data_IF_251371600996
#
_entry.id   IF_251371600996
#
_cell.length_a   1.000
_cell.length_b   1.000
_cell.length_c   1.000
_cell.angle_alpha   90.00
_cell.angle_beta   90.00
_cell.angle_gamma   90.00
#
_symmetry.space_group_name_H-M   'P 1'
#
loop_
_entity.id
_entity.type
_entity.pdbx_description
1 polymer ?
#
# COMPACT_ATOMS: atom_id res chain seq x y z
N UNK A 1 15.52 49.92 -4.68
CA UNK A 1 15.02 48.44 -5.16
C UNK A 1 15.53 48.88 -6.58
N UNK A 2 16.30 47.77 -7.86
CA UNK A 2 16.42 47.97 -8.21
C UNK A 2 15.47 47.72 -9.43
N UNK A 3 15.45 47.62 -11.01
CA UNK A 3 14.14 47.88 -12.08
C UNK A 3 14.85 46.45 -12.31
N UNK A 4 15.76 46.11 -12.09
CA UNK A 4 16.09 44.27 -12.32
C UNK A 4 15.69 43.35 -11.48
N UNK A 5 15.58 43.97 -9.81
CA UNK A 5 15.12 43.03 -8.64
C UNK A 5 13.89 43.26 -8.77
N UNK A 6 13.00 44.35 -9.69
CA UNK A 6 11.42 44.17 -9.79
C UNK A 6 10.79 43.63 -11.05
N UNK A 7 11.64 43.47 -11.84
CA UNK A 7 11.33 42.09 -12.91
C UNK A 7 11.91 41.17 -12.25
N UNK A 8 13.02 40.67 -11.87
CA UNK A 8 13.04 39.05 -10.50
C UNK A 8 11.60 39.15 -10.34
N UNK A 9 11.37 39.69 -9.18
CA UNK A 9 9.94 39.41 -8.66
C UNK A 9 8.54 39.48 -9.08
N UNK A 10 8.70 39.79 -10.73
CA UNK A 10 7.10 39.81 -11.29
C UNK A 10 7.60 38.24 -12.08
N UNK A 11 8.68 37.86 -12.42
CA UNK A 11 8.88 36.78 -13.05
C UNK A 11 8.90 35.32 -12.12
N UNK A 12 8.43 35.75 -11.03
CA UNK A 12 8.57 34.52 -9.65
C UNK A 12 7.04 34.35 -9.00
N UNK A 13 6.10 35.23 -9.55
CA UNK A 13 4.97 35.06 -9.13
C UNK A 13 4.40 34.03 -10.07
N UNK A 14 3.50 32.96 -9.80
CA UNK A 14 2.83 32.18 -10.89
C UNK A 14 1.65 32.09 -11.81
N UNK A 15 1.51 33.28 -11.63
CA UNK A 15 0.39 33.25 -12.59
C UNK A 15 0.51 34.52 -13.49
N UNK A 16 1.76 34.87 -13.99
CA UNK A 16 2.29 35.92 -15.10
C UNK A 16 2.68 35.29 -16.20
N UNK A 17 1.66 36.01 -17.69
CA UNK A 17 2.09 35.93 -18.70
C UNK A 17 3.60 36.36 -19.27
N UNK A 18 4.56 35.46 -19.21
CA UNK A 18 6.15 36.25 -19.64
C UNK A 18 6.56 37.13 -20.53
N UNK A 19 5.21 36.91 -21.81
CA UNK A 19 5.40 37.63 -22.40
C UNK A 19 5.08 39.38 -22.11
N UNK A 20 4.00 39.47 -21.72
CA UNK A 20 3.67 40.41 -20.96
C UNK A 20 4.46 40.89 -20.03
N UNK A 21 4.93 40.20 -18.95
CA UNK A 21 6.39 41.00 -18.52
C UNK A 21 7.45 41.59 -19.09
N UNK A 22 8.01 40.80 -19.71
CA UNK A 22 8.91 41.14 -20.75
C UNK A 22 8.26 42.11 -21.60
N UNK A 23 7.59 42.11 -22.62
CA UNK A 23 7.38 43.22 -23.17
C UNK A 23 6.93 44.97 -22.37
N UNK A 24 6.50 44.23 -21.50
CA UNK A 24 6.29 45.97 -20.51
C UNK A 24 7.40 46.77 -19.94
N UNK A 25 8.47 45.34 -19.75
CA UNK A 25 9.91 46.02 -19.04
C UNK A 25 10.28 46.66 -20.13
N UNK A 26 10.47 46.08 -21.49
CA UNK A 26 11.37 46.65 -22.93
C UNK A 26 10.75 48.04 -22.99
N UNK A 27 9.39 48.07 -22.69
CA UNK A 27 8.65 49.42 -23.59
C UNK A 27 9.10 50.84 -22.23
N UNK A 28 9.56 50.05 -21.19
CA UNK A 28 10.09 50.77 -19.91
C UNK A 28 11.06 50.98 -20.02
N UNK A 29 11.95 50.26 -21.06
CA UNK A 29 13.61 50.63 -20.97
C UNK A 29 13.74 51.60 -22.75
N UNK A 30 12.28 51.84 -23.59
CA UNK A 30 12.09 52.57 -24.41
C UNK A 30 11.86 54.02 -23.91
N UNK A 31 11.63 53.97 -23.05
CA UNK A 31 11.42 55.09 -22.38
C UNK A 31 12.04 56.02 -21.74
N UNK A 32 12.80 54.85 -21.40
CA UNK A 32 14.46 55.72 -20.31
C UNK A 32 15.80 55.72 -21.72
N UNK A 33 15.51 55.31 -22.33
CA UNK A 33 16.51 55.74 -23.92
C UNK A 33 15.92 56.75 -24.43
N UNK A 34 14.72 57.06 -24.25
CA UNK A 34 14.30 58.39 -25.09
C UNK A 34 15.11 59.68 -24.18
N UNK A 35 14.96 59.42 -22.80
CA UNK A 35 15.09 60.43 -21.51
C UNK A 35 16.44 60.73 -21.65
N UNK A 36 16.99 59.53 -22.23
CA UNK A 36 18.68 60.25 -22.47
C UNK A 36 19.45 60.86 -23.23
N UNK A 37 18.21 60.25 -24.49
CA UNK A 37 18.81 60.60 -25.97
C UNK A 37 18.40 62.35 -25.42
N UNK A 38 17.36 62.70 -24.94
CA UNK A 38 16.58 64.17 -24.90
C UNK A 38 17.54 65.02 -23.61
N UNK A 39 18.54 64.35 -22.87
CA UNK A 39 19.64 64.72 -22.41
C UNK A 39 20.99 65.15 -22.76
N UNK A 40 20.83 64.58 -24.02
CA UNK A 40 22.40 64.05 -24.98
C UNK A 40 23.58 62.87 -24.22
N UNK A 41 22.79 62.53 -23.62
CA UNK A 41 23.44 61.25 -22.58
C UNK A 41 24.13 60.05 -23.71
N UNK A 42 23.46 60.16 -24.49
CA UNK A 42 23.66 59.12 -25.75
C UNK A 42 23.43 59.41 -27.11
N UNK A 43 24.37 58.83 -28.29
CA UNK A 43 23.74 59.54 -29.78
C UNK A 43 22.65 59.21 -30.00
N UNK A 44 22.17 59.39 -31.33
CA UNK A 44 20.78 59.33 -32.03
C UNK A 44 21.37 57.87 -32.37
N UNK A 45 22.58 57.41 -33.07
CA UNK A 45 23.01 56.70 -33.71
C UNK A 45 22.34 54.84 -32.52
N UNK A 46 23.42 55.72 -31.53
CA UNK A 46 23.06 54.61 -30.53
C UNK A 46 22.01 54.36 -29.94
N UNK A 47 20.79 55.24 -30.03
CA UNK A 47 19.59 55.40 -29.78
C UNK A 47 18.66 54.38 -30.54
N UNK A 48 18.90 54.38 -32.25
CA UNK A 48 18.55 53.67 -33.15
C UNK A 48 18.91 52.09 -32.82
N UNK A 49 19.98 51.92 -32.86
CA UNK A 49 20.60 50.69 -32.37
C UNK A 49 19.79 49.87 -31.43
N UNK A 50 19.98 50.57 -30.28
CA UNK A 50 19.62 49.91 -29.01
C UNK A 50 17.71 49.56 -29.34
N UNK A 51 16.56 50.59 -30.00
CA UNK A 51 15.49 50.46 -30.34
C UNK A 51 15.17 49.04 -31.00
N UNK A 52 16.40 49.17 -32.35
CA UNK A 52 16.58 47.25 -33.24
C UNK A 52 16.53 46.49 -32.15
N UNK A 53 17.79 46.16 -31.62
CA UNK A 53 17.54 45.87 -30.46
C UNK A 53 16.66 45.21 -29.86
N UNK A 54 15.97 45.73 -29.04
CA UNK A 54 14.70 46.03 -28.47
C UNK A 54 13.27 45.44 -29.31
N UNK A 55 13.11 45.73 -30.62
CA UNK A 55 12.13 44.87 -31.37
C UNK A 55 12.44 43.87 -31.60
N UNK A 56 13.82 43.19 -31.97
CA UNK A 56 13.51 42.15 -32.01
C UNK A 56 14.03 40.72 -30.81
N UNK A 57 13.95 41.64 -29.59
CA UNK A 57 13.89 40.96 -28.26
C UNK A 57 12.08 40.61 -28.25
N UNK A 58 11.80 41.61 -28.32
CA UNK A 58 10.04 41.62 -28.14
C UNK A 58 9.57 40.25 -29.05
N UNK A 59 9.99 40.72 -30.57
CA UNK A 59 9.65 39.52 -31.54
C UNK A 59 10.17 38.14 -30.66
N UNK A 60 11.58 38.04 -30.63
CA UNK A 60 11.84 36.24 -29.88
C UNK A 60 10.82 36.26 -28.11
N UNK A 61 10.59 36.77 -27.75
CA UNK A 61 9.45 36.83 -26.55
C UNK A 61 8.01 36.15 -27.10
N UNK A 62 7.22 37.14 -27.86
CA UNK A 62 6.47 36.49 -28.59
C UNK A 62 6.28 34.98 -29.13
N UNK A 63 7.30 34.67 -29.78
CA UNK A 63 7.83 33.47 -30.60
C UNK A 63 7.59 32.34 -29.04
N UNK A 64 8.52 32.52 -28.58
CA UNK A 64 9.00 31.39 -27.30
C UNK A 64 7.49 31.42 -26.21
N UNK A 65 6.62 32.57 -25.65
CA UNK A 65 5.17 32.63 -25.94
C UNK A 65 4.18 31.39 -26.26
N UNK A 66 4.23 31.82 -27.63
CA UNK A 66 3.69 30.91 -28.43
C UNK A 66 3.92 29.47 -28.58
N UNK A 67 5.19 29.29 -28.59
CA UNK A 67 5.68 27.72 -27.73
C UNK A 67 4.98 27.10 -26.85
N UNK A 68 5.43 28.23 -25.62
CA UNK A 68 5.28 27.78 -24.18
C UNK A 68 3.71 27.35 -24.52
N UNK A 69 2.79 28.24 -24.82
CA UNK A 69 1.34 27.76 -25.47
C UNK A 69 1.03 26.59 -25.82
N UNK A 70 1.77 26.37 -27.03
CA UNK A 70 1.57 24.79 -27.65
C UNK A 70 1.90 23.43 -27.17
N UNK A 71 2.75 23.88 -26.42
CA UNK A 71 3.58 22.82 -25.34
C UNK A 71 2.48 22.50 -24.03
N UNK A 72 1.98 23.58 -23.80
CA UNK A 72 1.33 23.75 -22.72
C UNK A 72 -0.29 23.13 -23.09
N UNK A 73 -0.53 22.87 -24.09
CA UNK A 73 -2.02 22.54 -25.02
C UNK A 73 -1.27 21.11 -24.96
N UNK A 74 -0.41 21.09 -25.77
CA UNK A 74 0.07 19.47 -26.10
C UNK A 74 0.15 18.28 -24.83
N UNK A 75 0.87 19.07 -23.70
CA UNK A 75 0.99 18.69 -22.71
C UNK A 75 -0.54 18.75 -21.55
N UNK A 76 -1.28 19.16 -22.06
CA UNK A 76 -3.20 19.23 -21.18
C UNK A 76 -3.75 17.80 -22.16
N UNK A 77 -3.65 17.83 -23.42
CA UNK A 77 -4.25 16.65 -24.04
C UNK A 77 -3.32 15.38 -23.75
N UNK A 78 -1.75 15.20 -23.77
CA UNK A 78 -1.11 14.06 -22.99
C UNK A 78 -2.08 13.72 -22.08
N UNK A 79 -2.37 14.89 -20.63
CA UNK A 79 -2.87 14.56 -19.40
C UNK A 79 -3.97 13.84 -19.93
N UNK A 80 -4.97 14.40 -20.47
CA UNK A 80 -6.20 13.40 -20.79
C UNK A 80 -6.26 12.35 -21.33
N UNK A 81 -5.70 12.17 -22.24
CA UNK A 81 -5.31 10.94 -22.49
C UNK A 81 -4.51 10.08 -21.76
N UNK A 82 -3.65 10.23 -20.79
CA UNK A 82 -3.52 9.76 -19.80
C UNK A 82 -4.94 9.29 -18.62
N UNK A 83 -5.46 9.88 -18.74
CA UNK A 83 -6.25 10.13 -17.67
C UNK A 83 -7.60 9.02 -18.28
N UNK A 84 -7.38 8.92 -19.90
CA UNK A 84 -8.44 8.19 -20.75
C UNK A 84 -7.58 6.70 -20.32
N UNK A 85 -6.48 6.68 -20.08
CA UNK A 85 -6.00 5.35 -20.49
C UNK A 85 -6.24 4.74 -18.90
N UNK A 86 -5.78 5.53 -18.00
CA UNK A 86 -5.91 5.00 -17.06
C UNK A 86 -7.54 4.59 -16.31
N UNK A 87 -8.68 5.59 -16.75
CA UNK A 87 -10.25 5.39 -16.69
C UNK A 87 -10.31 3.68 -17.46
N UNK A 88 -9.72 3.61 -18.43
CA UNK A 88 -9.89 1.87 -19.31
C UNK A 88 -9.53 0.56 -18.93
N UNK A 89 -8.29 0.93 -18.24
CA UNK A 89 -7.12 0.29 -17.57
C UNK A 89 -7.85 0.25 -15.92
N UNK A 90 -8.78 0.84 -15.65
CA UNK A 90 -8.97 0.59 -14.33
C UNK A 90 -10.24 0.03 -14.59
N UNK A 91 -11.49 0.44 -15.41
CA UNK A 91 -12.85 -0.12 -16.01
C UNK A 91 -12.30 -1.78 -16.42
N UNK A 92 -11.23 -2.31 -17.31
CA UNK A 92 -10.82 -3.41 -17.30
C UNK A 92 -10.61 -4.14 -16.43
N UNK A 93 -9.62 -3.64 -15.29
CA UNK A 93 -9.19 -4.78 -13.96
C UNK A 93 -11.02 -4.88 -13.15
N UNK A 94 -11.69 -3.63 -13.43
CA UNK A 94 -13.23 -3.81 -12.54
C UNK A 94 -13.75 -4.96 -13.53
N UNK A 95 -13.78 -5.00 -14.66
CA UNK A 95 -14.45 -6.02 -15.46
C UNK A 95 -14.24 -7.29 -15.11
N UNK A 96 -12.58 -7.80 -15.29
CA UNK A 96 -11.70 -8.47 -14.97
C UNK A 96 -11.98 -9.02 -13.26
N UNK A 97 -12.33 -8.39 -12.34
CA UNK A 97 -12.48 -8.94 -10.62
C UNK A 97 -13.97 -8.86 -10.98
N UNK A 98 -15.22 -8.49 -11.83
CA UNK A 98 -16.60 -8.94 -11.27
C UNK A 98 -17.27 -9.97 -12.86
N UNK A 99 -16.67 -10.40 -13.72
CA UNK A 99 -17.34 -10.74 -14.65
C UNK A 99 -16.49 -12.51 -14.50
N UNK A 100 -16.62 -13.10 -14.18
CA UNK A 100 -16.78 -15.01 -14.35
C UNK A 100 -16.81 -15.50 -15.90
N UNK A 101 -17.23 -14.48 -16.64
CA UNK A 101 -17.68 -14.74 -17.98
C UNK A 101 -16.84 -14.52 -19.57
N UNK A 102 -16.12 -15.54 -19.76
CA UNK A 102 -15.00 -15.18 -20.66
C UNK A 102 -15.03 -14.12 -21.84
N UNK A 103 -16.44 -14.09 -22.46
CA UNK A 103 -16.99 -13.02 -23.47
C UNK A 103 -16.52 -11.66 -23.04
N UNK A 104 -16.55 -10.95 -21.42
CA UNK A 104 -16.52 -9.56 -21.42
C UNK A 104 -14.74 -9.10 -21.51
N UNK A 105 -14.27 -10.04 -21.05
CA UNK A 105 -12.59 -10.06 -21.04
C UNK A 105 -11.86 -10.39 -22.83
N UNK A 106 -12.90 -10.90 -23.54
CA UNK A 106 -11.51 -10.98 -24.81
C UNK A 106 -12.52 -8.82 -25.82
N UNK A 107 -13.79 -8.85 -24.96
CA UNK A 107 -13.99 -7.33 -25.42
C UNK A 107 -13.31 -6.58 -24.81
N UNK A 108 -12.87 -6.48 -23.86
CA UNK A 108 -12.10 -5.73 -23.08
C UNK A 108 -10.33 -5.77 -23.93
N UNK A 109 -10.01 -7.13 -23.66
CA UNK A 109 -8.49 -7.31 -25.05
C UNK A 109 -8.64 -6.41 -26.33
N UNK A 110 -9.83 -6.21 -27.10
CA UNK A 110 -10.05 -6.01 -28.22
C UNK A 110 -9.98 -4.70 -28.40
N UNK A 111 -10.70 -4.15 -27.10
CA UNK A 111 -10.41 -2.21 -26.60
C UNK A 111 -9.32 -1.86 -26.29
N UNK A 112 -8.24 -2.36 -25.57
CA UNK A 112 -7.16 -2.42 -25.50
C UNK A 112 -6.44 -2.09 -26.53
N UNK A 113 -6.15 -3.55 -27.66
CA UNK A 113 -5.33 -3.85 -28.36
C UNK A 113 -5.55 -2.18 -29.80
N UNK A 114 -6.89 -1.94 -29.83
CA UNK A 114 -7.52 -0.77 -30.34
C UNK A 114 -6.54 0.36 -30.19
N UNK A 115 -6.60 0.81 -28.64
CA UNK A 115 -6.02 1.69 -27.90
C UNK A 115 -4.48 1.84 -28.79
N UNK A 116 -4.05 0.17 -28.17
CA UNK A 116 -2.18 0.50 -28.48
C UNK A 116 -2.38 0.70 -29.93
N UNK A 117 -3.19 0.08 -31.12
CA UNK A 117 -2.64 0.46 -32.11
C UNK A 117 -2.62 2.02 -33.08
N UNK A 118 -3.90 2.51 -32.06
CA UNK A 118 -4.06 4.16 -32.33
C UNK A 118 -2.74 4.59 -31.72
N UNK A 119 -2.49 4.86 -30.71
CA UNK A 119 -0.90 5.26 -29.74
C UNK A 119 0.53 5.11 -30.94
N UNK A 120 0.31 3.87 -31.62
CA UNK A 120 1.34 2.92 -32.61
C UNK A 120 1.59 4.36 -33.67
N UNK A 121 0.05 3.81 -34.31
CA UNK A 121 -0.14 4.62 -35.21
C UNK A 121 0.29 6.41 -35.11
N UNK A 122 -0.16 6.75 -34.25
CA UNK A 122 0.11 8.37 -33.82
C UNK A 122 1.44 8.32 -33.40
N UNK A 123 2.39 7.86 -32.76
CA UNK A 123 3.96 7.72 -32.00
C UNK A 123 4.70 7.39 -32.98
N UNK A 124 4.41 6.43 -34.13
CA UNK A 124 5.47 5.59 -34.64
C UNK A 124 6.52 4.92 -34.03
N UNK A 125 5.70 4.08 -33.03
CA UNK A 125 6.43 3.64 -32.35
C UNK A 125 7.07 2.04 -33.22
N UNK A 126 8.03 1.87 -32.90
CA UNK A 126 8.90 0.82 -33.71
C UNK A 126 8.68 -0.89 -33.60
N UNK A 127 8.03 -1.31 -34.11
CA UNK A 127 6.87 -2.56 -33.65
C UNK A 127 8.18 -3.73 -32.08
N UNK A 128 9.18 -3.44 -32.50
CA UNK A 128 10.19 -4.16 -31.36
C UNK A 128 9.96 -3.96 -30.17
N UNK A 129 8.72 -3.04 -29.29
CA UNK A 129 8.84 -2.87 -28.08
C UNK A 129 7.26 -3.09 -27.82
N UNK A 130 6.48 -3.21 -28.29
CA UNK A 130 5.27 -3.39 -28.00
C UNK A 130 4.90 -4.92 -28.52
N UNK A 131 5.49 -6.04 -27.91
CA UNK A 131 4.80 -7.39 -28.38
C UNK A 131 3.34 -7.87 -26.74
N UNK A 132 2.33 -6.89 -27.02
CA UNK A 132 1.28 -6.99 -26.30
C UNK A 132 1.13 -8.07 -27.34
N UNK A 133 1.11 -8.45 -28.47
CA UNK A 133 0.02 -9.48 -29.06
C UNK A 133 0.58 -10.78 -28.89
N UNK A 134 1.51 -10.68 -28.44
CA UNK A 134 2.41 -11.64 -28.22
C UNK A 134 1.74 -12.27 -26.58
N UNK A 135 1.95 -11.31 -25.72
CA UNK A 135 1.36 -11.54 -24.19
C UNK A 135 0.14 -12.13 -23.95
N UNK A 136 -0.88 -11.58 -25.28
CA UNK A 136 -2.43 -11.94 -25.13
C UNK A 136 -2.51 -13.40 -25.61
N UNK A 137 -1.51 -14.10 -26.45
CA UNK A 137 -1.52 -15.55 -26.80
C UNK A 137 -0.58 -16.29 -25.70
N UNK A 138 0.16 -15.98 -25.03
CA UNK A 138 1.01 -16.45 -23.68
C UNK A 138 0.43 -16.93 -22.65
N UNK A 139 -1.03 -17.07 -23.09
CA UNK A 139 -1.46 -17.79 -21.02
C UNK A 139 -0.89 -19.04 -21.21
N UNK A 140 0.25 -19.78 -21.75
CA UNK A 140 0.29 -21.22 -22.13
C UNK A 140 2.19 -20.90 -21.12
N UNK A 141 3.24 -19.83 -21.69
CA UNK A 141 4.00 -19.95 -20.46
C UNK A 141 3.74 -19.48 -19.07
N UNK A 142 2.49 -19.26 -19.00
CA UNK A 142 2.53 -19.16 -17.07
C UNK A 142 2.20 -20.12 -16.79
N UNK A 143 1.64 -21.11 -17.54
CA UNK A 143 1.53 -22.31 -16.53
C UNK A 143 2.52 -23.34 -16.69
N UNK A 144 3.82 -22.67 -17.62
CA UNK A 144 5.15 -23.69 -17.42
C UNK A 144 6.01 -22.97 -16.54
N UNK A 145 5.64 -21.79 -16.52
CA UNK A 145 6.59 -20.90 -15.73
C UNK A 145 6.11 -21.40 -14.21
N UNK A 146 4.94 -21.68 -13.96
CA UNK A 146 4.00 -22.08 -12.82
C UNK A 146 4.48 -23.26 -12.78
N UNK A 147 4.71 -24.34 -13.13
CA UNK A 147 5.45 -25.60 -13.66
C UNK A 147 6.63 -25.86 -13.31
N UNK A 148 7.54 -24.58 -13.48
CA UNK A 148 8.78 -24.30 -13.06
C UNK A 148 9.07 -23.71 -11.83
N UNK A 149 9.39 -24.87 -10.46
CA UNK A 149 9.28 -24.22 -9.39
C UNK A 149 10.14 -23.51 -8.92
N UNK A 150 11.92 -23.90 -9.50
CA UNK A 150 13.29 -22.74 -9.42
C UNK A 150 12.55 -21.33 -9.62
N UNK A 151 12.70 -21.03 -10.94
CA UNK A 151 12.11 -19.37 -11.58
C UNK A 151 11.25 -19.02 -11.19
N UNK A 152 10.10 -19.62 -10.77
CA UNK A 152 9.01 -19.67 -9.67
C UNK A 152 9.40 -18.75 -8.58
N UNK A 153 10.04 -19.56 -7.33
CA UNK A 153 10.69 -19.12 -6.51
C UNK A 153 11.89 -18.15 -6.48
N UNK A 154 12.60 -17.65 -7.60
CA UNK A 154 13.67 -16.71 -7.58
C UNK A 154 13.02 -15.21 -8.26
N UNK A 155 12.03 -15.57 -8.85
CA UNK A 155 11.25 -14.43 -9.07
C UNK A 155 10.52 -13.86 -8.19
N UNK A 156 9.51 -14.51 -7.08
CA UNK A 156 8.78 -14.22 -6.05
C UNK A 156 10.40 -13.71 -5.08
N UNK A 157 11.13 -14.09 -4.86
CA UNK A 157 11.96 -13.96 -3.55
C UNK A 157 12.41 -12.75 -4.00
N UNK A 158 12.53 -12.10 -4.79
CA UNK A 158 12.61 -10.45 -5.58
C UNK A 158 11.32 -9.33 -5.32
N UNK A 159 10.33 -10.42 -4.56
CA UNK A 159 8.96 -9.12 -4.52
C UNK A 159 8.73 -9.04 -3.17
N UNK A 160 8.45 -7.98 -2.99
CA UNK A 160 7.58 -7.59 -1.67
C UNK A 160 6.28 -8.61 -1.33
N UNK A 161 6.16 -9.02 0.18
CA UNK A 161 5.39 -9.02 0.93
C UNK A 161 3.79 -9.20 0.02
N UNK A 162 3.22 -7.54 -0.48
CA UNK A 162 2.41 -7.01 -0.75
C UNK A 162 2.45 -7.35 -2.48
N UNK A 163 3.40 -7.67 -3.33
CA UNK A 163 3.57 -8.08 -4.41
C UNK A 163 3.24 -9.63 -4.78
N UNK A 164 3.93 -10.49 -3.59
CA UNK A 164 3.79 -11.83 -3.62
C UNK A 164 2.12 -12.10 -3.65
N UNK A 165 1.81 -11.52 -2.83
CA UNK A 165 0.32 -11.81 -2.15
C UNK A 165 -0.26 -10.81 -3.59
N UNK A 166 -0.39 -10.02 -3.58
CA UNK A 166 -1.85 -9.04 -4.58
C UNK A 166 -1.26 -9.18 -5.64
N UNK A 167 -0.33 -9.18 -6.56
CA UNK A 167 0.16 -9.45 -7.60
C UNK A 167 -0.12 -10.75 -8.48
N UNK A 168 0.16 -11.77 -7.60
CA UNK A 168 0.38 -12.85 -7.80
C UNK A 168 -0.77 -14.17 -7.35
N UNK A 169 -1.69 -13.15 -6.33
CA UNK A 169 -2.99 -14.82 -6.14
C UNK A 169 -3.92 -13.93 -7.06
N UNK A 170 -4.21 -12.84 -7.16
CA UNK A 170 -5.09 -12.24 -8.37
C UNK A 170 -5.33 -12.61 -9.82
N UNK A 171 -3.52 -13.12 -10.16
CA UNK A 171 -3.58 -13.84 -11.39
C UNK A 171 -4.00 -15.46 -11.18
N UNK A 172 -3.65 -16.16 -10.14
CA UNK A 172 -3.62 -17.50 -10.88
C UNK A 172 -3.77 -18.26 -9.09
N UNK A 173 -5.20 -19.40 -9.01
CA UNK A 173 -5.60 -19.61 -7.14
C UNK A 173 -4.55 -21.09 -7.34
N UNK A 174 -4.21 -21.95 -8.51
CA UNK A 174 -2.60 -22.66 -7.97
C UNK A 174 -1.70 -22.01 -7.23
N UNK A 175 -1.01 -20.88 -7.86
CA UNK A 175 -0.15 -20.08 -6.86
C UNK A 175 -0.34 -19.77 -5.75
N UNK A 176 -1.48 -19.61 -5.51
CA UNK A 176 -2.10 -18.77 -3.66
C UNK A 176 -1.52 -20.12 -3.00
N UNK A 177 -1.91 -21.49 -3.36
CA UNK A 177 -1.88 -22.67 -2.58
C UNK A 177 -0.25 -22.62 -2.48
N UNK A 178 0.42 -23.18 -3.95
CA UNK A 178 1.71 -23.15 -3.54
C UNK A 178 2.66 -22.16 -2.80
N UNK A 179 2.10 -20.58 -2.78
CA UNK A 179 2.78 -19.96 -1.97
C UNK A 179 2.41 -19.85 -0.33
N UNK A 180 1.30 -21.14 -0.40
CA UNK A 180 0.56 -21.74 1.26
C UNK A 180 1.21 -22.63 1.50
N UNK A 181 2.56 -23.21 0.78
CA UNK A 181 3.08 -24.54 1.07
C UNK A 181 4.07 -24.37 2.02
N UNK A 182 4.35 -25.32 2.90
CA UNK A 182 5.30 -24.90 4.02
C UNK A 182 6.71 -24.50 3.19
N UNK A 183 7.22 -25.43 1.89
CA UNK A 183 8.20 -25.55 1.23
C UNK A 183 8.57 -23.81 0.80
N UNK A 184 7.95 -23.09 0.80
CA UNK A 184 7.96 -21.67 0.10
C UNK A 184 8.22 -20.69 1.81
N UNK A 185 8.54 -20.71 2.67
CA UNK A 185 9.00 -20.57 3.83
C UNK A 185 10.22 -19.49 3.58
N UNK A 186 11.70 -19.91 2.44
CA UNK A 186 12.26 -19.22 2.32
C UNK A 186 12.05 -18.04 0.95
N UNK A 187 11.19 -18.00 0.46
CA UNK A 187 10.96 -17.32 -0.49
C UNK A 187 10.12 -16.05 0.24
N UNK A 188 9.16 -16.74 1.16
CA UNK A 188 8.82 -15.21 2.56
C UNK A 188 10.09 -14.53 3.31
N UNK A 189 10.72 -15.35 3.47
CA UNK A 189 11.99 -14.86 4.23
C UNK A 189 13.03 -13.66 3.48
N UNK A 190 13.03 -14.10 2.24
CA UNK A 190 13.65 -13.53 1.09
C UNK A 190 13.16 -12.16 1.07
N UNK A 191 11.99 -12.00 0.50
CA UNK A 191 10.79 -11.20 0.56
C UNK A 191 10.76 -10.18 1.49
N UNK A 192 11.17 -10.62 2.67
CA UNK A 192 10.84 -9.89 3.92
C UNK A 192 11.82 -8.66 4.22
N UNK A 193 13.19 -9.11 3.68
CA UNK A 193 14.25 -8.43 3.75
C UNK A 193 14.53 -7.28 2.66
N UNK A 194 13.45 -7.35 1.86
CA UNK A 194 13.50 -6.34 0.96
C UNK A 194 12.64 -5.16 1.39
N UNK A 195 12.18 -5.46 2.49
CA UNK A 195 11.22 -4.49 2.77
C UNK A 195 11.90 -2.92 3.72
N UNK A 196 11.84 -1.68 3.49
CA UNK A 196 12.45 -0.56 4.71
C UNK A 196 12.13 -0.91 6.09
N UNK A 197 10.96 -1.39 6.74
CA UNK A 197 10.48 -2.10 8.09
C UNK A 197 11.16 -3.65 8.29
N UNK A 198 12.09 -3.52 8.05
CA UNK A 198 12.62 -5.13 8.43
C UNK A 198 13.22 -5.56 9.57
N UNK A 199 13.47 -4.30 10.30
CA UNK A 199 13.96 -4.21 11.85
C UNK A 199 13.10 -5.41 12.61
N UNK A 200 11.53 -5.75 12.20
CA UNK A 200 11.07 -6.93 13.00
C UNK A 200 11.72 -8.30 12.46
N UNK A 201 13.00 -9.16 13.35
CA UNK A 201 12.01 -10.52 12.88
C UNK A 201 11.10 -11.15 13.17
N UNK A 202 10.83 -12.27 12.36
CA UNK A 202 9.44 -13.04 12.15
C UNK A 202 9.45 -14.09 13.47
N UNK A 203 8.43 -13.67 14.64
CA UNK A 203 8.78 -14.44 15.51
C UNK A 203 8.76 -15.89 15.60
N UNK A 204 9.25 -16.68 16.63
CA UNK A 204 9.52 -18.22 15.98
C UNK A 204 8.06 -19.30 16.13
N UNK A 205 6.77 -18.88 16.72
CA UNK A 205 5.19 -19.70 16.27
C UNK A 205 4.79 -18.60 15.25
N UNK A 206 5.17 -18.23 14.24
CA UNK A 206 4.39 -17.46 13.13
C UNK A 206 5.15 -17.87 11.94
N UNK A 207 4.80 -18.69 11.33
CA UNK A 207 5.31 -18.61 9.91
C UNK A 207 5.65 -17.46 9.43
N UNK A 208 6.91 -17.35 8.93
CA UNK A 208 7.15 -15.74 7.98
C UNK A 208 5.75 -15.25 6.96
N UNK A 209 5.42 -16.20 6.52
CA UNK A 209 4.17 -16.23 5.95
C UNK A 209 2.80 -15.64 6.26
N UNK A 210 2.73 -16.17 7.49
CA UNK A 210 1.14 -16.15 8.30
C UNK A 210 1.91 -14.12 8.98
N UNK A 211 3.34 -14.07 9.50
CA UNK A 211 3.86 -13.08 9.76
C UNK A 211 3.47 -11.80 8.72
N UNK A 212 3.37 -12.13 7.64
CA UNK A 212 3.85 -11.73 6.65
C UNK A 212 2.35 -10.85 6.14
N UNK A 213 1.43 -11.82 6.31
CA UNK A 213 0.11 -11.81 5.85
C UNK A 213 -0.67 -10.80 6.89
N UNK A 214 -0.56 -10.63 8.09
CA UNK A 214 -0.91 -10.16 9.32
C UNK A 214 -0.41 -8.87 8.83
N UNK A 215 1.03 -8.45 9.02
CA UNK A 215 1.44 -6.99 8.80
C UNK A 215 1.38 -6.42 7.52
N UNK A 216 1.31 -6.95 6.25
CA UNK A 216 1.14 -6.50 5.23
C UNK A 216 0.01 -6.22 4.75
N UNK A 217 -0.67 -7.10 4.35
CA UNK A 217 -1.87 -7.78 3.76
C UNK A 217 -2.97 -7.78 4.12
N UNK A 218 -3.37 -8.14 5.24
CA UNK A 218 -4.55 -8.01 6.16
C UNK A 218 -4.89 -6.64 6.91
N UNK A 219 -6.11 -6.24 5.92
CA UNK A 219 -6.38 -4.59 5.62
C UNK A 219 -8.12 -4.43 6.63
N UNK A 220 -8.23 -6.12 7.60
CA UNK A 220 -9.46 -5.86 8.20
C UNK A 220 -9.29 -6.27 9.61
N UNK A 221 -9.84 -6.26 9.96
CA UNK A 221 -9.93 -7.06 11.95
C UNK A 221 -10.36 -7.96 11.96
N UNK A 222 -9.90 -8.68 12.43
CA UNK A 222 -10.12 -10.09 12.00
C UNK A 222 -11.76 -10.38 13.08
N UNK A 223 -11.40 -9.66 13.99
CA UNK A 223 -13.31 -9.78 14.90
C UNK A 223 -13.77 -9.31 14.15
N UNK A 224 -14.03 -8.08 13.77
CA UNK A 224 -15.28 -7.53 13.97
C UNK A 224 -15.68 -7.41 12.26
N UNK A 225 -14.28 -7.91 11.20
CA UNK A 225 -14.20 -7.58 9.43
C UNK A 225 -14.30 -6.34 9.24
N UNK A 226 -14.12 -5.57 9.69
CA UNK A 226 -14.57 -3.61 9.83
C UNK A 226 -12.80 -3.37 9.05
N UNK A 227 -12.42 -2.46 7.80
CA UNK A 227 -11.58 -1.94 7.36
C UNK A 227 -11.39 -0.52 8.50
N UNK A 228 -9.83 -0.36 8.94
CA UNK A 228 -9.66 0.62 9.78
C UNK A 228 -7.97 0.75 9.48
N UNK A 229 -7.48 1.50 10.20
CA UNK A 229 -5.59 1.53 9.78
C UNK A 229 -5.48 1.78 11.80
N UNK A 230 -6.07 1.74 12.33
CA UNK A 230 -5.19 1.59 13.52
C UNK A 230 -5.17 -0.04 14.50
N UNK A 231 -4.86 -0.79 14.08
CA UNK A 231 -4.38 -2.45 14.44
C UNK A 231 -3.55 -2.32 15.69
N UNK A 232 -3.58 -3.40 16.52
CA UNK A 232 -2.98 -4.10 17.08
C UNK A 232 -2.71 -5.70 16.24
N UNK A 233 -1.78 -6.23 16.28
CA UNK A 233 -0.77 -7.58 16.03
C UNK A 233 -0.92 -8.81 17.17
N UNK A 234 -1.79 -9.40 16.91
CA UNK A 234 -1.77 -10.61 18.45
C UNK A 234 -1.50 -11.66 17.76
N UNK A 235 0.25 -11.47 18.02
CA UNK A 235 0.77 -12.73 16.88
C UNK A 235 0.42 -14.37 17.65
N UNK A 236 0.40 -14.30 19.01
CA UNK A 236 0.22 -15.69 19.35
C UNK A 236 -0.92 -16.08 19.01
N UNK A 237 -2.43 -15.67 18.98
CA UNK A 237 -3.53 -15.61 18.40
C UNK A 237 -3.53 -15.80 16.78
N UNK A 238 -2.45 -15.28 15.96
CA UNK A 238 -2.46 -15.13 14.69
C UNK A 238 -3.09 -14.16 14.47
N UNK A 239 -3.74 -12.87 15.06
CA UNK A 239 -4.88 -11.93 14.53
C UNK A 239 -4.73 -10.47 15.13
N UNK A 240 -5.18 -9.70 13.63
CA UNK A 240 -5.18 -8.50 13.76
C UNK A 240 -6.11 -7.95 13.95
N UNK A 241 -6.27 -7.42 15.53
CA UNK A 241 -7.39 -6.85 16.14
C UNK A 241 -7.62 -5.07 15.95
N UNK A 242 -8.71 -4.60 15.39
CA UNK A 242 -8.92 -2.90 15.21
C UNK A 242 -8.96 -2.42 16.91
N UNK A 243 -8.32 -1.39 17.01
CA UNK A 243 -8.84 -0.29 18.32
C UNK A 243 -10.45 -0.76 18.83
N UNK A 244 -11.05 -0.81 18.05
CA UNK A 244 -12.64 -0.77 18.89
C UNK A 244 -12.92 -2.20 19.38
N UNK A 245 -12.29 -2.84 18.79
CA UNK A 245 -12.12 -4.45 19.42
C UNK A 245 -10.89 -4.71 20.73
N UNK A 246 -10.56 -3.66 20.83
CA UNK A 246 -9.53 -3.97 21.87
C UNK A 246 -10.10 -3.02 23.51
N UNK A 247 -11.10 -2.22 22.79
CA UNK A 247 -11.72 -1.46 24.01
C UNK A 247 -12.51 -2.51 25.23
N UNK A 248 -11.94 -1.67 26.21
CA UNK A 248 -12.89 -2.83 27.55
C UNK A 248 -14.17 -3.46 27.18
N UNK A 249 -14.90 -2.76 26.87
CA UNK A 249 -16.22 -3.15 26.47
C UNK A 249 -16.50 -3.99 25.80
N UNK A 250 -15.52 -4.54 24.59
CA UNK A 250 -15.23 -6.11 23.81
C UNK A 250 -14.30 -6.49 24.44
N UNK A 251 -13.95 -7.11 25.57
CA UNK A 251 -12.87 -7.55 26.55
C UNK A 251 -14.09 -8.23 27.55
N UNK A 252 -13.67 -9.41 27.87
CA UNK A 252 -13.80 -9.80 29.48
C UNK A 252 -12.92 -9.86 30.40
N UNK A 253 -13.06 -9.96 31.29
CA UNK A 253 -12.53 -10.57 32.63
C UNK A 253 -12.50 -11.38 33.20
N UNK A 254 -11.64 -12.45 33.11
CA UNK A 254 -12.12 -13.60 34.05
C UNK A 254 -12.94 -14.02 34.73
N UNK A 255 -13.53 -12.35 36.16
CA UNK A 255 -13.79 -12.85 37.49
C UNK A 255 -15.57 -12.28 36.82
N UNK A 256 -15.72 -11.61 36.08
CA UNK A 256 -17.13 -11.21 35.50
C UNK A 256 -17.57 -12.10 34.63
N UNK A 257 -17.13 -13.71 34.32
CA UNK A 257 -17.99 -14.36 33.59
C UNK A 257 -19.18 -15.33 33.96
N UNK A 258 -20.36 -15.21 33.63
CA UNK A 258 -21.23 -16.42 34.03
C UNK A 258 -21.39 -17.95 33.09
N UNK A 259 -20.01 -18.12 32.67
CA UNK A 259 -19.65 -18.93 31.86
C UNK A 259 -18.70 -20.05 32.57
N UNK A 260 -19.42 -21.14 32.20
CA UNK A 260 -18.75 -22.26 32.97
C UNK A 260 -16.94 -22.04 32.90
N UNK A 261 -16.77 -22.58 34.05
CA UNK A 261 -14.87 -22.45 33.89
C UNK A 261 -14.02 -23.77 33.34
N UNK A 262 -14.85 -24.50 33.12
CA UNK A 262 -13.89 -25.54 31.77
C UNK A 262 -13.87 -24.92 30.59
N UNK A 263 -14.90 -24.10 30.11
CA UNK A 263 -15.05 -23.44 29.25
C UNK A 263 -13.59 -22.07 28.87
N UNK A 264 -13.74 -21.54 29.99
CA UNK A 264 -12.31 -20.57 30.47
C UNK A 264 -11.10 -21.72 30.05
N UNK A 265 -11.14 -22.40 30.17
CA UNK A 265 -9.44 -23.25 29.83
C UNK A 265 -9.40 -23.50 28.61
N UNK A 266 -10.34 -23.48 27.35
CA UNK A 266 -10.77 -23.95 26.22
C UNK A 266 -10.64 -22.18 25.20
N UNK A 267 -9.91 -21.41 26.30
CA UNK A 267 -9.59 -20.37 25.28
C UNK A 267 -9.06 -19.54 25.11
N UNK A 268 -7.99 -18.68 24.11
CA UNK A 268 -7.18 -17.92 24.57
C UNK A 268 -6.95 -16.71 25.22
N UNK A 269 -6.04 -16.63 25.81
CA UNK A 269 -6.06 -15.06 26.55
C UNK A 269 -5.04 -14.20 26.17
N UNK A 270 -5.42 -13.12 25.93
CA UNK A 270 -3.93 -11.97 25.68
C UNK A 270 -3.90 -10.63 26.92
N UNK A 271 -2.93 -10.25 27.20
CA UNK A 271 -2.57 -9.20 28.10
C UNK A 271 -2.75 -7.71 27.70
N UNK A 272 -2.41 -7.31 28.57
CA UNK A 272 -2.97 -5.43 28.16
C UNK A 272 -1.92 -5.34 27.10
N UNK A 273 -0.64 -5.45 27.37
CA UNK A 273 0.26 -5.08 26.34
C UNK A 273 -0.02 -5.76 24.50
N UNK A 274 -0.45 -6.54 24.60
CA UNK A 274 -0.86 -7.29 23.25
C UNK A 274 -2.17 -6.33 22.45
N UNK A 275 -2.97 -6.19 23.82
CA UNK A 275 -4.13 -5.07 22.95
C UNK A 275 -3.58 -3.96 22.78
N UNK A 276 -2.58 -3.42 23.19
CA UNK A 276 -1.90 -1.77 22.91
C UNK A 276 -0.98 -2.04 21.28
N UNK A 277 -0.68 -2.99 21.15
CA UNK A 277 -0.23 -3.03 20.00
C UNK A 277 1.02 -2.57 19.78
N UNK A 278 1.74 -2.71 21.24
CA UNK A 278 3.21 -2.07 21.84
C UNK A 278 4.03 -3.49 21.61
N UNK A 279 3.89 -4.50 21.00
CA UNK A 279 4.18 -5.56 20.90
C UNK A 279 5.68 -5.73 19.78
N UNK A 280 6.60 -5.56 20.39
CA UNK A 280 8.44 -5.46 19.76
C UNK A 280 9.24 -5.85 20.46
N UNK A 281 9.74 -7.24 20.25
CA UNK A 281 10.17 -7.87 20.59
C UNK A 281 9.93 -9.24 22.23
N UNK A 282 9.92 -10.80 21.73
CA UNK A 282 10.21 -11.57 22.70
C UNK A 282 11.45 -11.24 24.03
N UNK A 283 12.19 -10.23 23.56
CA UNK A 283 13.63 -9.85 24.89
C UNK A 283 12.50 -9.06 25.79
N UNK A 284 11.57 -8.33 26.05
CA UNK A 284 10.98 -7.41 26.39
C UNK A 284 10.19 -7.93 27.64
N UNK A 285 10.86 -8.20 29.06
CA UNK A 285 10.39 -8.54 29.84
C UNK A 285 9.57 -7.57 30.54
N UNK A 286 8.19 -7.43 30.44
CA UNK A 286 7.40 -6.37 31.50
C UNK A 286 7.38 -6.94 32.88
N UNK A 287 7.36 -5.96 33.68
CA UNK A 287 7.41 -6.38 35.28
C UNK A 287 6.08 -5.57 35.75
N UNK A 288 5.15 -5.05 34.74
CA UNK A 288 4.58 -3.87 35.23
C UNK A 288 3.13 -4.60 35.92
N UNK A 289 2.34 -4.18 36.54
CA UNK A 289 1.40 -5.09 37.66
C UNK A 289 -0.09 -5.42 36.37
N UNK A 290 0.26 -4.42 35.71
CA UNK A 290 -0.59 -3.96 34.46
C UNK A 290 -0.62 -5.27 33.45
N UNK A 291 0.47 -5.93 33.38
CA UNK A 291 0.85 -7.11 32.55
C UNK A 291 0.41 -8.31 32.83
N UNK A 292 0.07 -8.61 34.44
CA UNK A 292 -0.67 -9.63 34.96
C UNK A 292 -2.22 -9.65 34.73
N UNK A 293 -2.90 -8.80 34.44
CA UNK A 293 -3.87 -8.94 33.81
C UNK A 293 -4.64 -9.56 32.59
N UNK A 294 -5.22 -10.23 32.69
CA UNK A 294 -5.25 -11.11 31.45
C UNK A 294 -6.94 -10.85 30.90
N UNK A 295 -7.04 -10.79 29.64
CA UNK A 295 -8.32 -10.49 28.90
C UNK A 295 -8.93 -11.50 28.16
N UNK A 296 -10.16 -11.76 27.81
CA UNK A 296 -10.64 -12.57 26.89
C UNK A 296 -11.41 -11.58 25.69
N UNK A 297 -11.10 -11.83 24.71
CA UNK A 297 -11.87 -11.37 23.73
C UNK A 297 -13.06 -11.60 23.61
N UNK A 298 -14.57 -10.90 23.82
CA UNK A 298 -15.50 -11.12 23.83
C UNK A 298 -16.29 -12.25 22.96
N UNK A 299 -16.36 -11.72 21.79
CA UNK A 299 -16.47 -12.24 20.51
C UNK A 299 -15.75 -13.92 20.18
N UNK A 300 -14.60 -13.93 20.86
CA UNK A 300 -13.73 -15.33 21.05
C UNK A 300 -14.53 -16.44 21.93
N UNK A 301 -15.05 -15.56 23.25
CA UNK A 301 -15.55 -16.23 23.88
C UNK A 301 -17.60 -16.33 23.76
N UNK A 302 -18.18 -15.73 23.16
CA UNK A 302 -19.36 -16.15 22.55
C UNK A 302 -19.10 -16.91 21.31
N UNK A 303 -18.50 -17.13 19.95
CA UNK A 303 -18.09 -18.01 19.16
C UNK A 303 -17.56 -19.39 19.54
N UNK A 304 -16.57 -19.82 20.83
CA UNK A 304 -16.54 -20.54 21.24
C UNK A 304 -17.60 -21.48 22.09
N UNK A 305 -18.39 -20.70 23.22
CA UNK A 305 -19.50 -21.34 23.45
C UNK A 305 -20.57 -21.26 22.43
N UNK A 306 -20.91 -21.15 21.48
CA UNK A 306 -21.84 -21.52 20.31
C UNK A 306 -21.19 -22.54 19.85
N UNK A 307 -19.63 -23.09 19.62
CA UNK A 307 -19.26 -24.10 19.39
C UNK A 307 -19.78 -25.60 20.14
N UNK A 308 -19.29 -24.82 21.52
CA UNK A 308 -19.65 -26.37 22.28
C UNK A 308 -20.98 -26.29 22.61
N UNK A 309 -21.76 -25.25 22.37
CA UNK A 309 -23.17 -25.63 22.39
C UNK A 309 -23.89 -26.95 21.40
N UNK A 310 -22.80 -26.64 20.44
CA UNK A 310 -23.22 -27.59 18.64
C UNK A 310 -22.38 -28.97 18.85
N UNK A 311 -21.97 -29.22 19.44
CA UNK A 311 -20.96 -30.56 20.65
C UNK A 311 -22.20 -31.50 20.98
N UNK A 312 -22.02 -32.72 20.21
CA UNK A 312 -22.86 -33.92 20.74
C UNK A 312 -22.28 -34.04 22.30
N UNK A 313 -23.45 -33.89 23.07
CA UNK A 313 -23.42 -34.49 24.60
C UNK A 313 -22.36 -35.52 24.60
N UNK A 314 -22.11 -36.78 24.48
CA UNK A 314 -21.17 -37.58 24.61
C UNK A 314 -19.65 -37.35 24.13
N UNK A 315 -19.71 -36.19 23.42
CA UNK A 315 -18.10 -35.85 23.08
C UNK A 315 -17.83 -34.56 23.84
N UNK A 316 -18.63 -33.80 24.46
CA UNK A 316 -18.37 -32.47 24.95
C UNK A 316 -16.84 -32.71 25.74
N UNK A 317 -16.88 -33.71 26.49
CA UNK A 317 -15.46 -34.06 27.83
C UNK A 317 -13.94 -34.34 26.21
N UNK A 318 -14.49 -34.74 25.18
CA UNK A 318 -13.13 -35.06 23.91
C UNK A 318 -12.76 -33.67 24.01
N UNK A 319 -13.85 -32.93 23.31
CA UNK A 319 -13.64 -31.17 22.89
C UNK A 319 -13.06 -30.43 23.65
N UNK A 320 -13.74 -30.85 24.86
CA UNK A 320 -12.58 -29.48 26.17
C UNK A 320 -11.47 -30.13 25.87
N UNK A 321 -11.09 -31.32 26.60
CA UNK A 321 -9.52 -32.12 26.97
C UNK A 321 -8.99 -32.06 25.68
N UNK A 322 -9.65 -31.62 24.35
CA UNK A 322 -8.14 -31.33 23.13
C UNK A 322 -8.01 -29.88 23.34
N UNK A 323 -8.85 -29.26 23.06
CA UNK A 323 -8.90 -27.62 23.06
C UNK A 323 -8.05 -27.18 24.55
N UNK A 324 -8.51 -27.53 25.56
CA UNK A 324 -7.33 -27.38 27.01
C UNK A 324 -5.86 -27.29 27.45
N UNK A 325 -6.03 -28.87 26.12
CA UNK A 325 -4.39 -29.18 26.06
C UNK A 325 -3.54 -27.90 24.91
N UNK A 326 -4.03 -27.66 24.03
CA UNK A 326 -3.71 -26.78 23.04
C UNK A 326 -3.42 -25.04 23.64
N UNK A 327 -4.59 -24.75 24.60
CA UNK A 327 -4.38 -23.93 25.24
C UNK A 327 -3.43 -23.86 26.66
N UNK A 328 -3.23 -24.95 27.09
CA UNK A 328 -2.09 -25.19 27.76
C UNK A 328 -0.98 -25.42 27.15
N UNK A 329 -0.32 -26.02 26.14
CA UNK A 329 0.63 -25.83 25.49
C UNK A 329 0.95 -24.42 24.88
N UNK A 330 0.24 -23.58 24.75
CA UNK A 330 0.43 -22.00 24.39
C UNK A 330 0.43 -21.09 25.65
N UNK A 331 0.14 -21.69 26.63
CA UNK A 331 0.52 -20.66 27.96
C UNK A 331 1.25 -21.19 28.45
N UNK A 332 2.33 -22.19 28.62
CA UNK A 332 3.50 -22.87 28.93
C UNK A 332 4.69 -22.15 28.42
N UNK A 333 4.36 -22.46 26.98
CA UNK A 333 5.36 -22.44 26.07
C UNK A 333 5.72 -20.76 25.58
N UNK A 334 4.36 -20.08 25.42
CA UNK A 334 4.35 -18.58 25.04
C UNK A 334 4.39 -17.39 26.58
N UNK A 335 2.99 -17.42 27.10
CA UNK A 335 2.43 -16.67 28.58
C UNK A 335 3.56 -16.71 29.41
N UNK A 336 3.80 -17.86 30.14
CA UNK A 336 4.58 -18.40 31.06
C UNK A 336 5.89 -17.58 30.97
N UNK A 337 6.61 -17.67 29.85
CA UNK A 337 8.02 -17.69 29.58
C UNK A 337 8.02 -16.13 29.33
N UNK A 338 6.96 -15.43 29.14
CA UNK A 338 7.47 -13.69 28.66
C UNK A 338 6.73 -12.97 30.22
N UNK A 339 5.97 -13.59 30.78
CA UNK A 339 5.13 -12.84 31.91
C UNK A 339 5.35 -14.16 33.36
N UNK A 340 6.76 -14.61 33.59
CA UNK A 340 6.78 -15.63 34.51
C UNK A 340 6.26 -15.35 36.01
N UNK A 341 5.61 -14.43 36.29
CA UNK A 341 4.96 -13.96 37.78
C UNK A 341 3.41 -14.24 37.40
N UNK A 342 2.78 -14.21 36.51
CA UNK A 342 1.94 -14.67 36.36
C UNK A 342 1.41 -16.31 36.98
N UNK A 343 1.07 -16.33 37.87
CA UNK A 343 1.05 -17.61 38.90
C UNK A 343 -0.49 -18.70 38.18
N UNK A 344 0.13 -20.01 38.80
CA UNK A 344 -0.80 -20.93 38.12
C UNK A 344 -2.25 -20.67 38.93
N UNK A 345 -2.09 -20.09 39.59
CA UNK A 345 -3.28 -19.70 40.12
C UNK A 345 -4.68 -18.82 39.85
N UNK A 346 -3.83 -18.30 38.23
CA UNK A 346 -4.80 -17.73 37.79
C UNK A 346 -5.61 -18.79 36.44
N UNK A 347 -5.13 -19.82 36.05
CA UNK A 347 -5.10 -20.55 35.29
C UNK A 347 -5.57 -22.03 35.32
N UNK A 348 -5.83 -23.33 36.49
CA UNK A 348 -6.27 -23.86 36.79
C UNK A 348 -7.45 -23.58 37.66
N UNK A 349 -8.94 -24.23 37.07
CA UNK A 349 -10.45 -24.35 37.95
C UNK A 349 -9.49 -25.10 39.23
N UNK A 350 -10.21 -24.72 39.84
CA UNK A 350 -10.35 -25.25 41.84
C UNK A 350 -11.62 -26.42 41.30
#
# INVERSE_FOLDING_TARGET
MTRKSEFKRHLRSNNLNIEKATISFLDRHVKYLQRKLKRSDISFNEYKSRLDEIEELKKKARLLNDKITSLGNENRMLRNENTDLRSVIYYGYRMAVTTRVDGGLLDFFQRMKRLFDTYRDKYEIDSSSLRISEIIYDVKPWKDLISNDEILSEICSYLSPEDLFFSLMQVEKLLYKKLWLDSTQTMWRVSQQQQPNHNHSCPIHVTKQQYCFLNFICKKCQICNQHVDDFALILELKIKICRYCREPDHLTLEQENNFPSELISTLHSVDYAQLEGSYLDYSVRELSAASHLVFYLKREVEDTFNEYLGVPANKKQEWLNKWSKVIREYYNDVLKIKHPTITDQYLIPQ
#
